data_IF_208061830638
#
_entry.id   IF_208061830638
#
_cell.length_a   1.000
_cell.length_b   1.000
_cell.length_c   1.000
_cell.angle_alpha   90.00
_cell.angle_beta   90.00
_cell.angle_gamma   90.00
#
_symmetry.space_group_name_H-M   'P 1'
#
loop_
_entity.id
_entity.type
_entity.pdbx_description
1 polymer ?
#
# COMPACT_ATOMS: atom_id res chain seq x y z
N UNK A 1 4.44 -21.35 8.15
CA UNK A 1 5.59 -21.55 9.35
C UNK A 1 6.10 -19.81 8.99
N UNK A 2 5.90 -18.92 8.97
CA UNK A 2 6.24 -17.57 9.13
C UNK A 2 7.82 -17.43 9.08
N UNK A 3 8.55 -16.87 7.83
CA UNK A 3 9.87 -16.44 8.07
C UNK A 3 10.18 -15.03 9.21
N UNK A 4 10.77 -15.24 9.89
CA UNK A 4 11.14 -14.07 11.05
C UNK A 4 11.77 -13.02 9.61
N UNK A 5 12.05 -12.98 8.85
CA UNK A 5 12.59 -12.26 7.65
C UNK A 5 10.92 -11.33 7.14
N UNK A 6 10.36 -12.11 7.48
CA UNK A 6 8.78 -11.75 7.02
C UNK A 6 8.28 -10.52 7.62
N UNK A 7 8.18 -11.00 8.95
CA UNK A 7 7.72 -10.40 10.00
C UNK A 7 8.19 -8.98 10.18
N UNK A 8 9.77 -8.91 10.04
CA UNK A 8 10.37 -7.86 10.08
C UNK A 8 10.36 -7.08 8.89
N UNK A 9 9.78 -6.79 8.23
CA UNK A 9 9.41 -6.39 6.51
C UNK A 9 8.36 -5.58 6.74
N UNK A 10 7.22 -7.04 7.06
CA UNK A 10 6.08 -5.92 7.55
C UNK A 10 5.80 -5.17 8.34
N UNK A 11 6.33 -5.29 9.59
CA UNK A 11 6.61 -4.40 10.34
C UNK A 11 7.65 -3.12 10.20
N UNK A 12 8.13 -3.00 9.29
CA UNK A 12 8.78 -1.78 9.03
C UNK A 12 7.97 -1.06 7.71
N UNK A 13 7.27 -2.00 7.01
CA UNK A 13 6.56 -1.30 6.31
C UNK A 13 5.24 -0.33 6.67
N UNK A 14 4.68 -1.31 7.47
CA UNK A 14 3.60 -0.54 8.58
C UNK A 14 3.82 0.77 9.19
N UNK A 15 5.16 0.76 9.82
CA UNK A 15 5.83 2.03 10.48
C UNK A 15 5.71 3.11 9.28
N UNK A 16 6.56 2.82 8.02
CA UNK A 16 6.60 3.73 7.39
C UNK A 16 5.26 4.20 6.49
N UNK A 17 4.03 3.37 6.70
CA UNK A 17 2.77 3.90 5.75
C UNK A 17 1.97 4.68 7.17
N UNK A 18 2.55 4.51 8.66
CA UNK A 18 2.02 5.09 9.20
C UNK A 18 2.51 6.68 9.65
N UNK A 19 3.85 6.73 8.99
CA UNK A 19 4.54 7.83 9.19
C UNK A 19 3.93 8.94 8.27
N UNK A 20 3.87 8.41 6.81
CA UNK A 20 2.96 8.97 5.72
C UNK A 20 1.74 9.46 6.33
N UNK A 21 1.10 8.38 6.45
CA UNK A 21 0.01 9.27 7.38
C UNK A 21 -0.45 10.29 8.06
N UNK A 22 0.53 10.61 9.02
CA UNK A 22 1.03 11.71 10.14
C UNK A 22 1.18 12.67 9.27
N UNK A 23 2.20 12.70 8.09
CA UNK A 23 2.53 13.66 7.42
C UNK A 23 1.63 14.36 6.60
N UNK A 24 0.57 13.13 6.09
CA UNK A 24 -0.81 13.72 5.42
C UNK A 24 -1.29 14.52 6.33
N UNK A 25 -1.95 13.86 7.42
CA UNK A 25 -2.70 14.90 8.55
C UNK A 25 -2.13 15.82 8.93
N UNK A 26 -0.50 16.35 9.02
CA UNK A 26 0.10 17.86 9.36
C UNK A 26 -0.06 18.59 7.65
N UNK A 27 -0.17 18.05 7.11
CA UNK A 27 0.00 18.72 5.35
C UNK A 27 -1.79 19.70 5.24
N UNK A 28 -3.04 18.27 5.88
CA UNK A 28 -3.82 18.55 5.67
C UNK A 28 -4.71 20.08 6.98
N UNK A 29 -3.99 19.60 8.25
CA UNK A 29 -4.07 20.96 8.97
C UNK A 29 -3.21 22.23 8.97
N UNK A 30 -2.53 22.35 8.24
CA UNK A 30 -1.78 23.08 7.56
C UNK A 30 -2.05 23.68 6.42
N UNK A 31 -3.23 23.39 5.71
CA UNK A 31 -3.64 24.00 4.71
C UNK A 31 -4.02 25.40 4.64
N UNK A 32 -4.45 25.75 6.25
CA UNK A 32 -4.94 26.66 6.58
C UNK A 32 -3.99 28.03 6.93
N UNK A 33 -3.35 27.55 7.23
CA UNK A 33 -2.37 28.21 7.66
C UNK A 33 -0.68 28.51 7.08
N UNK A 34 -1.01 29.07 5.90
CA UNK A 34 -0.04 30.12 5.12
C UNK A 34 1.39 29.75 4.62
N UNK A 35 2.15 28.19 5.18
CA UNK A 35 3.50 28.12 5.08
C UNK A 35 3.67 26.48 5.19
N UNK A 36 2.95 25.59 4.84
CA UNK A 36 3.61 24.05 5.34
C UNK A 36 3.47 23.16 4.07
N UNK A 37 4.97 22.85 4.32
CA UNK A 37 5.52 21.73 3.25
C UNK A 37 4.73 20.72 2.41
N UNK A 38 5.03 20.81 1.26
CA UNK A 38 4.59 19.63 -0.15
C UNK A 38 4.61 18.48 0.99
N UNK A 39 3.96 17.68 0.83
CA UNK A 39 3.39 16.21 1.09
C UNK A 39 4.20 15.54 0.37
N UNK A 40 5.35 14.62 1.05
CA UNK A 40 6.49 13.52 0.17
C UNK A 40 5.44 13.11 -1.05
N UNK A 41 4.90 12.77 -1.81
CA UNK A 41 4.53 12.16 -3.05
C UNK A 41 5.68 11.34 -3.71
N UNK A 42 7.01 11.43 -3.44
CA UNK A 42 8.13 11.00 -3.85
C UNK A 42 7.78 9.59 -2.54
N UNK A 43 8.48 9.38 -1.67
CA UNK A 43 8.57 8.91 -0.46
C UNK A 43 7.46 7.48 -0.58
N UNK A 44 5.72 8.12 -0.63
CA UNK A 44 4.90 7.28 -1.52
C UNK A 44 4.90 6.38 -2.46
N UNK A 45 5.75 7.01 -3.48
CA UNK A 45 5.58 5.67 -4.72
C UNK A 45 6.80 5.00 -4.46
N UNK A 46 7.86 5.23 -3.36
CA UNK A 46 8.96 4.35 -2.96
C UNK A 46 8.35 3.51 -2.33
N UNK A 47 7.48 3.20 -1.57
CA UNK A 47 7.26 2.57 -0.59
C UNK A 47 6.45 1.43 -1.19
N UNK A 48 5.18 2.16 -2.44
CA UNK A 48 4.62 1.21 -2.73
C UNK A 48 5.95 -0.09 -3.77
N UNK A 49 6.92 0.72 -4.65
CA UNK A 49 7.97 0.35 -5.75
C UNK A 49 8.96 -1.05 -4.17
N UNK A 50 8.60 -1.02 -2.99
CA UNK A 50 9.78 -1.47 -1.86
C UNK A 50 8.24 -2.53 -1.99
N UNK A 51 7.17 -2.56 -1.84
CA UNK A 51 6.16 -3.46 -1.31
C UNK A 51 6.24 -4.59 -2.65
N UNK A 52 6.02 -4.05 -3.78
CA UNK A 52 6.31 -5.02 -5.07
C UNK A 52 7.30 -6.01 -4.60
N UNK A 53 8.28 -5.85 -4.19
CA UNK A 53 9.61 -6.60 -4.31
C UNK A 53 9.56 -7.60 -2.66
N UNK A 54 8.29 -7.45 -1.91
CA UNK A 54 7.72 -8.20 -0.53
C UNK A 54 7.48 -9.38 -1.27
N UNK A 55 7.77 -10.45 -0.92
CA UNK A 55 7.56 -12.18 -1.41
C UNK A 55 6.45 -12.46 -0.86
N UNK A 56 6.15 -12.27 0.12
CA UNK A 56 4.44 -12.54 1.26
C UNK A 56 3.63 -12.15 0.05
N UNK A 57 2.57 -13.02 -0.77
CA UNK A 57 1.68 -12.33 -1.42
C UNK A 57 0.27 -11.90 -0.39
N UNK A 58 -0.13 -12.45 0.72
CA UNK A 58 -0.93 -12.18 1.40
C UNK A 58 -0.87 -11.09 2.03
N UNK A 59 0.21 -10.96 3.13
CA UNK A 59 0.95 -9.60 3.40
C UNK A 59 1.40 -8.48 2.61
N UNK A 60 1.35 -8.56 1.40
CA UNK A 60 1.66 -7.77 0.11
C UNK A 60 -0.18 -7.25 0.07
N UNK A 61 -0.88 -7.98 -0.32
CA UNK A 61 -2.23 -7.84 -0.41
C UNK A 61 -2.40 -6.81 0.94
N UNK A 62 -2.57 -7.05 2.31
CA UNK A 62 -2.66 -6.20 3.24
C UNK A 62 -2.22 -4.85 3.70
N UNK A 63 -0.91 -4.74 2.88
CA UNK A 63 0.05 -3.31 2.85
C UNK A 63 -0.36 -2.67 1.61
N UNK A 64 -0.97 -3.16 0.52
CA UNK A 64 -1.63 -2.37 -0.54
C UNK A 64 -2.74 -2.28 -0.08
N UNK A 65 -3.76 -2.56 0.28
CA UNK A 65 -4.86 -2.20 0.74
C UNK A 65 -5.00 -0.95 1.78
N UNK A 66 -3.97 -1.17 2.55
CA UNK A 66 -3.57 -0.29 3.98
C UNK A 66 -3.36 1.16 2.99
N UNK A 67 -2.57 1.08 2.57
CA UNK A 67 -2.45 2.11 1.52
C UNK A 67 -2.97 2.71 0.86
N UNK A 68 -4.11 1.79 0.06
CA UNK A 68 -5.08 2.46 -0.79
C UNK A 68 -6.34 3.16 0.23
N UNK A 69 -6.88 2.60 1.07
CA UNK A 69 -7.97 2.91 2.22
C UNK A 69 -7.28 4.05 2.86
N UNK A 70 -6.11 3.90 2.94
CA UNK A 70 -5.81 5.18 4.69
C UNK A 70 -4.76 6.00 3.76
N UNK A 71 -4.32 6.45 2.81
CA UNK A 71 -3.61 7.24 1.61
C UNK A 71 -3.79 7.33 0.78
N UNK A 72 -4.52 6.67 -0.47
CA UNK A 72 -4.71 7.42 -1.45
C UNK A 72 -5.73 7.78 -1.65
N UNK A 73 -7.10 7.53 -1.25
CA UNK A 73 -8.22 7.49 -1.15
C UNK A 73 -8.21 8.91 -0.59
N UNK A 74 -8.29 9.53 0.69
CA UNK A 74 -7.53 10.86 1.21
C UNK A 74 -6.79 11.84 0.00
N UNK A 75 -5.67 11.60 0.21
CA UNK A 75 -5.11 12.42 -1.03
C UNK A 75 -5.60 12.83 -2.13
N UNK A 76 -6.48 11.69 -3.22
CA UNK A 76 -7.52 11.86 -4.14
C UNK A 76 -8.54 12.55 -3.82
N UNK A 77 -9.09 13.05 -2.43
CA UNK A 77 -9.82 13.59 -2.25
C UNK A 77 -9.63 15.36 -2.71
N UNK A 78 -7.80 15.52 -2.02
CA UNK A 78 -7.19 16.51 -2.01
C UNK A 78 -6.44 17.49 -3.12
N UNK A 79 -6.21 16.30 -4.13
CA UNK A 79 -5.75 16.38 -5.32
C UNK A 79 -5.59 15.29 -6.36
N UNK A 80 -6.62 15.35 -7.19
CA UNK A 80 -7.43 14.42 -7.80
C UNK A 80 -6.27 13.95 -9.48
N UNK A 81 -4.62 14.38 -9.28
CA UNK A 81 -3.50 14.22 -9.73
C UNK A 81 -3.24 12.56 -9.31
N UNK A 82 -3.94 12.51 -8.37
CA UNK A 82 -3.23 10.98 -7.95
C UNK A 82 -4.20 9.98 -8.24
N UNK A 83 -4.97 9.83 -8.57
CA UNK A 83 -5.55 8.73 -9.12
C UNK A 83 -5.22 7.85 -10.18
N UNK A 84 -4.43 8.16 -10.75
CA UNK A 84 -3.65 6.93 -11.49
C UNK A 84 -2.77 6.09 -10.95
N UNK A 85 -2.46 6.49 -9.50
CA UNK A 85 -1.13 5.60 -8.55
C UNK A 85 -2.50 5.05 -8.29
N UNK A 86 -3.37 5.43 -7.58
CA UNK A 86 -5.14 4.66 -7.07
C UNK A 86 -5.37 3.41 -7.97
N UNK A 87 -4.97 3.94 -9.26
CA UNK A 87 -5.61 2.67 -10.17
C UNK A 87 -4.53 1.62 -10.05
N UNK A 88 -3.18 2.16 -9.89
CA UNK A 88 -2.01 1.18 -10.36
C UNK A 88 -1.73 0.14 -9.28
N UNK A 89 -2.69 0.85 -7.60
CA UNK A 89 -2.22 0.04 -6.63
C UNK A 89 -3.56 -1.25 -6.38
N UNK A 90 -4.86 -0.10 -7.16
CA UNK A 90 -5.83 -1.15 -7.32
C UNK A 90 -5.51 -2.33 -8.42
N UNK A 91 -5.33 -2.38 -9.14
CA UNK A 91 -4.78 -3.30 -10.86
C UNK A 91 -3.74 -4.33 -9.45
N UNK A 92 -2.49 -3.84 -8.97
CA UNK A 92 -1.49 -4.90 -8.29
C UNK A 92 -2.39 -5.74 -7.19
N UNK A 93 -3.49 -4.73 -6.35
CA UNK A 93 -4.45 -6.03 -5.31
C UNK A 93 -4.83 -6.85 -6.12
N UNK A 94 -6.06 -6.66 -7.19
CA UNK A 94 -6.26 -7.55 -7.85
C UNK A 94 -5.29 -8.49 -8.65
N UNK A 95 -4.39 -8.24 -9.22
CA UNK A 95 -3.52 -9.15 -9.72
C UNK A 95 -3.34 -10.06 -8.71
N UNK A 96 -3.07 -9.65 -7.03
CA UNK A 96 -2.03 -10.58 -6.38
C UNK A 96 -3.40 -11.53 -5.94
N UNK A 97 -4.53 -10.98 -5.47
CA UNK A 97 -5.82 -12.05 -5.72
C UNK A 97 -6.18 -12.85 -6.12
N UNK A 98 -6.41 -12.78 -7.38
CA UNK A 98 -6.84 -13.48 -8.49
C UNK A 98 -5.13 -14.50 -8.44
N UNK A 99 -4.28 -14.49 -8.52
CA UNK A 99 -3.31 -15.19 -8.31
C UNK A 99 -3.08 -16.21 -6.65
N UNK A 100 -3.58 -15.96 -5.37
CA UNK A 100 -3.85 -16.81 -4.99
C UNK A 100 -5.41 -17.71 -5.14
N UNK A 101 -6.41 -17.34 -5.63
CA UNK A 101 -7.39 -17.88 -5.98
C UNK A 101 -7.32 -19.29 -7.13
N UNK A 102 -6.62 -18.84 -7.93
CA UNK A 102 -5.65 -19.95 -9.16
C UNK A 102 -5.03 -20.78 -8.03
N UNK A 103 -3.92 -20.09 -7.38
CA UNK A 103 -3.28 -21.65 -7.06
C UNK A 103 -4.27 -22.31 -6.03
N UNK A 104 -5.23 -21.80 -5.63
CA UNK A 104 -6.11 -22.88 -4.52
C UNK A 104 -7.02 -23.68 -5.27
N UNK A 105 -7.31 -23.07 -6.49
CA UNK A 105 -7.99 -24.43 -7.69
C UNK A 105 -7.52 -25.32 -8.01
N UNK A 106 -5.96 -25.47 -8.16
CA UNK A 106 -4.78 -25.76 -8.90
C UNK A 106 -4.41 -27.05 -7.71
N UNK A 107 -4.40 -26.58 -6.67
CA UNK A 107 -4.08 -27.48 -5.18
C UNK A 107 -5.29 -28.71 -4.52
N UNK A 108 -6.64 -28.10 -5.03
CA UNK A 108 -8.00 -28.79 -5.09
C UNK A 108 -7.92 -29.61 -5.99
N UNK A 109 -7.64 -29.62 -7.40
CA UNK A 109 -7.71 -30.63 -8.40
C UNK A 109 -6.84 -31.77 -8.71
N UNK A 110 -5.26 -31.45 -7.92
CA UNK A 110 -4.86 -32.71 -7.93
C UNK A 110 -4.25 -33.24 -6.47
N UNK A 111 -5.90 -33.27 -5.86
CA UNK A 111 -6.12 -34.14 -4.68
C UNK A 111 -6.66 -35.83 -4.69
N UNK A 112 -7.82 -35.09 -6.15
CA UNK A 112 -8.67 -36.42 -6.39
C UNK A 112 -8.18 -36.75 -7.39
#
# INVERSE_FOLDING_TARGET
MFSVIDKKRLNYYCCEIKRLENEFDLYIQSKSASEVHSFPYSALHDIIEKIKNFNDTEEKIKLLENIKVNILSRLMQHNPKIYPLFLKVEEMTIEMQEKESDISLLTRNSIA
#
